data_IF_394230852506
#
_entry.id   IF_394230852506
#
_cell.length_a   1.000
_cell.length_b   1.000
_cell.length_c   1.000
_cell.angle_alpha   90.00
_cell.angle_beta   90.00
_cell.angle_gamma   90.00
#
_symmetry.space_group_name_H-M   'P 1'
#
loop_
_entity.id
_entity.type
_entity.pdbx_description
1 polymer ?
#
# COMPACT_ATOMS: atom_id res chain seq x y z
N UNK A 1 21.91 -29.91 -59.90
CA UNK A 1 21.82 -30.48 -58.82
C UNK A 1 22.69 -30.11 -58.13
N UNK A 2 23.96 -29.50 -57.63
CA UNK A 2 24.89 -29.01 -56.59
C UNK A 2 24.12 -27.98 -56.53
N UNK A 3 23.45 -26.55 -56.84
CA UNK A 3 23.73 -25.45 -56.82
C UNK A 3 22.21 -25.43 -56.08
N UNK A 4 21.24 -26.72 -55.84
CA UNK A 4 19.68 -26.65 -55.24
C UNK A 4 20.07 -27.62 -53.49
N UNK A 5 20.93 -28.42 -53.78
CA UNK A 5 21.66 -28.79 -52.73
C UNK A 5 22.24 -27.81 -51.83
N UNK A 6 22.74 -26.78 -52.00
CA UNK A 6 23.32 -25.82 -51.55
C UNK A 6 22.61 -24.34 -50.80
N UNK A 7 21.06 -24.15 -51.71
CA UNK A 7 20.58 -23.70 -51.13
C UNK A 7 19.37 -23.88 -50.19
N UNK A 8 19.30 -25.87 -50.24
CA UNK A 8 18.39 -26.30 -49.54
C UNK A 8 19.18 -26.40 -48.05
N UNK A 9 20.04 -26.63 -47.80
CA UNK A 9 21.62 -26.94 -47.11
C UNK A 9 21.38 -24.87 -46.20
N UNK A 10 21.15 -24.12 -47.18
CA UNK A 10 21.53 -22.30 -46.36
C UNK A 10 20.54 -22.49 -46.01
N UNK A 11 18.79 -23.13 -46.62
CA UNK A 11 17.43 -22.50 -46.13
C UNK A 11 17.41 -23.22 -44.94
N UNK A 12 18.15 -24.68 -44.50
CA UNK A 12 17.69 -25.43 -43.30
C UNK A 12 19.30 -24.27 -41.82
N UNK A 13 20.00 -24.07 -42.38
CA UNK A 13 20.71 -23.40 -41.32
C UNK A 13 20.36 -22.42 -41.34
N UNK A 14 19.89 -21.39 -41.86
CA UNK A 14 18.87 -19.85 -41.30
C UNK A 14 17.09 -20.63 -41.04
N UNK A 15 16.80 -21.40 -41.01
CA UNK A 15 16.09 -22.34 -39.65
C UNK A 15 15.85 -22.33 -38.37
N UNK A 16 17.30 -22.82 -38.25
CA UNK A 16 17.34 -23.60 -37.02
C UNK A 16 17.81 -22.15 -36.10
N UNK A 17 18.67 -21.52 -36.60
CA UNK A 17 18.87 -20.32 -35.71
C UNK A 17 16.84 -19.68 -34.69
N UNK A 18 16.21 -20.06 -35.84
CA UNK A 18 14.66 -19.12 -35.34
C UNK A 18 14.57 -19.69 -34.08
N UNK A 19 14.54 -20.71 -33.67
CA UNK A 19 14.39 -20.90 -32.12
C UNK A 19 14.83 -20.77 -31.09
N UNK A 20 15.80 -19.65 -31.11
CA UNK A 20 16.82 -19.38 -30.05
C UNK A 20 16.96 -18.01 -29.26
N UNK A 21 15.74 -17.14 -30.01
CA UNK A 21 15.49 -15.32 -29.20
C UNK A 21 13.87 -15.46 -28.95
N UNK A 22 13.51 -16.02 -28.26
CA UNK A 22 11.97 -15.08 -27.24
C UNK A 22 12.46 -15.17 -25.71
N UNK A 23 13.39 -16.06 -25.47
CA UNK A 23 12.83 -16.42 -23.80
C UNK A 23 13.65 -15.30 -22.84
N UNK A 24 14.70 -14.81 -23.60
CA UNK A 24 15.60 -13.73 -22.68
C UNK A 24 14.78 -12.43 -22.54
N UNK A 25 13.84 -11.58 -23.21
CA UNK A 25 13.35 -10.37 -23.39
C UNK A 25 12.69 -10.44 -21.95
N UNK A 26 11.35 -11.99 -22.26
CA UNK A 26 10.59 -12.01 -21.11
C UNK A 26 10.47 -11.95 -19.91
N UNK A 27 12.07 -12.39 -19.45
CA UNK A 27 12.24 -12.06 -18.06
C UNK A 27 12.77 -10.49 -17.67
N UNK A 28 13.24 -9.97 -18.57
CA UNK A 28 13.75 -8.37 -17.92
C UNK A 28 12.47 -7.43 -18.39
N UNK A 29 11.25 -7.74 -19.39
CA UNK A 29 10.00 -6.68 -18.66
C UNK A 29 9.45 -7.00 -17.52
N UNK A 30 9.56 -8.29 -16.95
CA UNK A 30 8.57 -8.30 -15.83
C UNK A 30 9.49 -9.27 -14.48
N UNK A 31 10.58 -8.24 -14.31
CA UNK A 31 11.46 -8.37 -13.04
C UNK A 31 12.54 -7.05 -13.24
N UNK A 32 12.04 -6.05 -12.98
CA UNK A 32 12.46 -4.60 -12.60
C UNK A 32 11.42 -3.68 -12.81
N UNK A 33 10.54 -3.65 -12.03
CA UNK A 33 9.47 -2.98 -11.57
C UNK A 33 10.71 -2.66 -10.49
N UNK A 34 11.44 -1.77 -9.77
CA UNK A 34 11.87 -1.78 -8.99
C UNK A 34 10.15 -1.81 -7.27
N UNK A 35 10.64 -2.69 -7.00
CA UNK A 35 10.14 -2.82 -5.58
C UNK A 35 10.57 -1.93 -4.77
N UNK A 36 9.61 -0.37 -5.02
CA UNK A 36 10.22 0.36 -4.20
C UNK A 36 9.92 -0.33 -2.96
N UNK A 37 10.43 -0.64 -1.90
CA UNK A 37 10.22 -1.72 -0.64
C UNK A 37 8.62 -1.09 -0.06
N UNK A 38 7.73 -2.39 0.28
CA UNK A 38 6.33 -1.82 0.11
C UNK A 38 6.33 -0.85 1.16
N UNK A 39 6.21 0.36 0.70
CA UNK A 39 6.09 1.64 1.59
C UNK A 39 5.32 0.68 3.27
N UNK A 40 5.66 0.32 4.23
CA UNK A 40 5.17 -0.25 4.76
C UNK A 40 3.62 0.37 5.26
N UNK A 41 2.92 -0.13 4.94
CA UNK A 41 1.78 0.46 5.18
C UNK A 41 1.12 -0.09 6.37
N UNK A 42 0.02 1.34 6.55
CA UNK A 42 -0.61 0.90 8.02
C UNK A 42 -1.83 0.18 7.53
N UNK A 43 -2.48 -0.48 8.49
CA UNK A 43 -4.01 -0.86 7.70
C UNK A 43 -4.71 -0.07 8.61
N UNK A 44 -6.27 -0.39 8.02
CA UNK A 44 -7.15 0.66 8.63
C UNK A 44 -7.42 1.20 9.90
N UNK A 45 -7.08 2.10 10.39
CA UNK A 45 -7.11 2.90 12.18
C UNK A 45 -8.25 2.57 12.37
N UNK A 46 -8.04 1.50 13.90
CA UNK A 46 -8.95 1.29 15.17
C UNK A 46 -10.01 2.98 15.25
N UNK A 47 -11.06 2.88 15.05
CA UNK A 47 -11.77 4.35 15.79
C UNK A 47 -12.61 3.93 16.38
N UNK A 48 -12.57 4.44 17.38
CA UNK A 48 -13.66 4.08 18.66
C UNK A 48 -15.11 4.68 18.11
N UNK A 49 -15.75 3.93 18.92
CA UNK A 49 -17.22 5.03 19.08
C UNK A 49 -17.23 6.30 19.15
N UNK A 50 -18.21 7.10 19.07
CA UNK A 50 -18.61 8.25 19.52
C UNK A 50 -17.22 9.30 18.77
N UNK A 51 -16.25 9.24 18.00
CA UNK A 51 -14.97 9.80 17.19
C UNK A 51 -15.42 9.81 16.20
N UNK A 52 -14.62 11.07 15.49
CA UNK A 52 -14.79 11.34 13.67
C UNK A 52 -13.20 11.15 13.50
N UNK A 53 -13.11 10.21 12.16
CA UNK A 53 -11.85 10.38 11.87
C UNK A 53 -11.53 11.25 10.90
N UNK A 54 -10.70 12.07 10.63
CA UNK A 54 -10.38 12.76 8.89
C UNK A 54 -8.73 13.00 8.72
N UNK A 55 -9.09 13.52 7.73
CA UNK A 55 -7.29 13.94 7.18
C UNK A 55 -6.51 13.04 6.54
N UNK A 56 -7.33 11.60 6.43
CA UNK A 56 -6.75 10.11 5.50
C UNK A 56 -7.17 9.32 5.13
N UNK A 57 -6.93 8.70 3.96
CA UNK A 57 -7.74 7.65 3.43
C UNK A 57 -6.53 6.57 2.76
N UNK A 58 -7.30 5.51 2.48
CA UNK A 58 -6.40 4.37 2.05
C UNK A 58 -6.34 4.63 0.71
N UNK A 59 -4.64 4.64 0.42
CA UNK A 59 -3.75 3.58 1.08
C UNK A 59 -2.76 4.32 2.08
N UNK A 60 -2.70 4.14 2.99
CA UNK A 60 -2.38 4.35 4.80
C UNK A 60 -0.86 4.36 4.54
N UNK A 61 0.06 5.20 3.69
CA UNK A 61 1.56 5.16 3.52
C UNK A 61 2.50 5.35 5.26
N UNK A 62 3.79 4.92 5.19
CA UNK A 62 4.32 5.33 6.14
C UNK A 62 4.87 6.98 6.10
N UNK A 63 4.47 7.60 6.91
CA UNK A 63 4.63 8.80 7.22
C UNK A 63 3.54 10.15 7.19
N UNK A 64 1.82 9.05 6.90
CA UNK A 64 0.87 9.82 6.89
C UNK A 64 0.10 9.94 8.42
N UNK A 65 -0.62 11.02 8.19
CA UNK A 65 -0.73 11.22 9.66
C UNK A 65 -2.66 11.65 9.19
N UNK A 66 -3.28 10.48 10.53
CA UNK A 66 -4.56 10.59 10.48
C UNK A 66 -5.14 11.47 11.66
N UNK A 67 -6.49 12.16 11.73
CA UNK A 67 -6.78 12.75 12.84
C UNK A 67 -7.84 12.42 13.44
N UNK A 68 -8.16 12.68 14.74
CA UNK A 68 -9.63 12.58 15.48
C UNK A 68 -10.20 13.28 16.02
N UNK A 69 -11.51 13.66 16.21
CA UNK A 69 -11.80 14.43 16.96
C UNK A 69 -13.04 14.09 17.55
N UNK A 70 -13.65 14.84 18.58
CA UNK A 70 -15.15 14.66 18.89
C UNK A 70 -16.55 15.02 18.18
N UNK A 71 -17.17 14.20 18.12
CA UNK A 71 -18.47 14.68 17.52
C UNK A 71 -18.83 16.17 18.54
N UNK A 72 -19.71 16.52 17.81
CA UNK A 72 -20.73 17.94 18.64
C UNK A 72 -21.47 17.53 20.34
N UNK A 73 -21.29 17.70 21.73
CA UNK A 73 -21.63 16.96 22.29
C UNK A 73 -20.65 16.10 22.97
N UNK A 74 -20.05 15.86 22.64
CA UNK A 74 -18.66 15.31 22.98
C UNK A 74 -17.66 15.62 23.42
N UNK A 75 -17.03 15.12 24.37
CA UNK A 75 -15.26 15.89 25.26
C UNK A 75 -14.53 14.82 24.63
N UNK A 76 -13.10 15.55 24.97
CA UNK A 76 -11.90 14.63 24.93
C UNK A 76 -11.64 13.87 26.02
N UNK A 77 -11.42 12.61 26.40
CA UNK A 77 -11.17 11.73 27.50
C UNK A 77 -10.00 11.58 27.47
N UNK A 78 -9.16 10.50 26.68
CA UNK A 78 -8.09 10.00 26.46
C UNK A 78 -7.71 9.61 25.21
N UNK A 79 -6.07 9.67 25.12
CA UNK A 79 -5.90 9.31 23.71
C UNK A 79 -4.76 10.32 22.75
N UNK A 80 -4.64 9.19 21.57
CA UNK A 80 -3.96 10.44 20.54
C UNK A 80 -4.80 11.01 20.05
N UNK A 81 -4.90 12.66 19.69
CA UNK A 81 -6.17 13.30 18.59
C UNK A 81 -4.99 13.02 16.86
N UNK A 82 -3.65 12.40 16.83
CA UNK A 82 -3.24 12.39 15.86
C UNK A 82 -2.55 11.15 15.82
N UNK A 83 -2.70 10.55 15.09
CA UNK A 83 -1.48 9.31 15.05
C UNK A 83 -1.19 8.82 13.73
N UNK A 84 0.43 8.91 13.30
CA UNK A 84 1.20 8.46 12.09
C UNK A 84 1.33 7.15 12.13
N UNK A 85 1.07 6.88 10.70
CA UNK A 85 1.84 5.99 10.15
C UNK A 85 3.17 5.59 10.10
N UNK A 86 3.69 4.51 10.92
CA UNK A 86 5.44 4.22 10.94
C UNK A 86 5.52 2.93 10.81
N UNK A 87 6.29 2.98 9.60
CA UNK A 87 6.80 1.54 9.50
C UNK A 87 5.51 0.00 9.50
N UNK A 88 4.15 0.52 9.20
CA UNK A 88 3.25 -0.23 9.08
C UNK A 88 2.57 -0.21 10.54
N UNK A 89 2.94 0.15 11.44
CA UNK A 89 2.36 0.64 12.55
C UNK A 89 1.51 1.98 12.86
N UNK A 90 0.26 2.49 13.53
CA UNK A 90 -0.07 3.53 13.85
C UNK A 90 0.61 3.84 15.26
N UNK A 91 1.43 4.71 15.41
CA UNK A 91 1.85 5.70 16.83
C UNK A 91 0.57 5.96 17.19
N UNK A 92 0.97 6.12 18.52
CA UNK A 92 -0.29 7.01 19.51
C UNK A 92 -0.87 6.05 20.01
N UNK A 93 -2.05 6.52 20.59
CA UNK A 93 -3.08 5.90 21.63
C UNK A 93 -4.67 5.63 20.69
N UNK A 94 -5.70 4.57 20.86
CA UNK A 94 -6.93 5.02 20.28
C UNK A 94 -7.59 5.85 21.05
N UNK A 95 -7.73 7.44 20.33
CA UNK A 95 -8.65 8.46 20.99
C UNK A 95 -10.18 7.90 21.46
N UNK A 96 -10.78 8.41 22.86
CA UNK A 96 -12.16 8.45 23.21
C UNK A 96 -12.26 9.25 23.89
N UNK A 97 -13.71 9.79 23.60
CA UNK A 97 -14.90 10.51 23.82
C UNK A 97 -16.17 10.20 24.58
N UNK A 98 -16.13 11.12 25.46
CA UNK A 98 -17.32 10.90 26.52
C UNK A 98 -18.12 11.82 26.08
N UNK A 99 -19.83 11.63 26.34
CA UNK A 99 -20.91 12.66 26.40
C UNK A 99 -20.27 13.90 27.38
N UNK A 100 -20.91 15.22 26.67
CA UNK A 100 -20.74 16.36 27.91
C UNK A 100 -21.77 15.79 29.16
N UNK A 101 -23.02 15.15 28.76
CA UNK A 101 -23.52 14.78 29.88
C UNK A 101 -23.16 13.99 30.96
N UNK A 102 -22.04 13.05 30.20
CA UNK A 102 -21.26 12.34 31.24
C UNK A 102 -20.44 12.97 32.10
N UNK A 103 -20.28 13.90 31.72
CA UNK A 103 -19.64 15.29 32.70
C UNK A 103 -20.02 16.06 33.53
N UNK A 104 -21.33 16.14 32.99
CA UNK A 104 -22.29 17.01 33.96
C UNK A 104 -22.97 16.55 35.11
N UNK A 105 -23.20 14.78 34.50
CA UNK A 105 -23.84 14.20 36.08
C UNK A 105 -22.69 13.31 37.15
N UNK A 106 -21.32 13.16 36.26
CA UNK A 106 -20.37 12.24 37.53
C UNK A 106 -19.36 12.87 37.24
N UNK A 107 -18.95 14.70 36.79
CA UNK A 107 -18.25 15.62 37.53
C UNK A 107 -18.39 16.42 38.34
N UNK A 108 -18.25 16.07 39.73
CA UNK A 108 -17.73 16.82 40.79
C UNK A 108 -16.06 16.94 41.01
#
# INVERSE_FOLDING_TARGET
MRKFLLVLLIVCVVAWESVGSTRTLRRIYTRRRPTIAPLASCPEPFTAPGTIKYNCNPPYVHGEACWWRCPPRYRYQSGSPVRQCKDGQWTGTIMFCVPDLFQALFGN
#
